data_IF_919217810998
#
_entry.id   IF_919217810998
#
_cell.length_a   1.000
_cell.length_b   1.000
_cell.length_c   1.000
_cell.angle_alpha   90.00
_cell.angle_beta   90.00
_cell.angle_gamma   90.00
#
_symmetry.space_group_name_H-M   'P 1'
#
loop_
_entity.id
_entity.type
_entity.pdbx_description
1 polymer ?
#
# COMPACT_ATOMS: atom_id res chain seq x y z
N UNK A 1 6.03 -5.50 -18.94
CA UNK A 1 6.34 -6.89 -18.86
C UNK A 1 5.70 -7.68 -17.23
N UNK A 2 4.96 -8.52 -17.72
CA UNK A 2 4.50 -9.63 -16.20
C UNK A 2 4.95 -10.25 -16.26
N UNK A 3 5.41 -10.74 -14.59
CA UNK A 3 5.97 -11.99 -14.46
C UNK A 3 5.59 -12.59 -13.28
N UNK A 4 5.83 -13.77 -13.58
CA UNK A 4 5.00 -14.97 -11.89
C UNK A 4 6.35 -14.92 -11.40
N UNK A 5 5.60 -14.92 -10.08
CA UNK A 5 6.94 -15.93 -9.09
C UNK A 5 5.84 -15.99 -7.99
N UNK A 6 6.99 -17.06 -6.83
CA UNK A 6 6.26 -17.62 -5.89
C UNK A 6 6.79 -17.00 -4.18
N UNK A 7 5.93 -16.96 -3.76
CA UNK A 7 6.63 -16.83 -2.43
C UNK A 7 6.48 -17.99 -1.09
N UNK A 8 7.03 -18.91 -1.11
CA UNK A 8 6.52 -20.06 -0.52
C UNK A 8 5.77 -20.67 -0.85
N UNK A 9 4.64 -21.04 -0.74
CA UNK A 9 3.08 -21.80 -1.49
C UNK A 9 2.48 -20.83 -2.12
N UNK A 10 2.72 -19.24 -2.27
CA UNK A 10 1.84 -18.57 -2.41
C UNK A 10 2.38 -17.75 -3.73
N UNK A 11 1.97 -18.04 -5.12
CA UNK A 11 1.96 -17.04 -6.69
C UNK A 11 1.67 -15.17 -6.06
N UNK A 12 2.96 -15.01 -6.61
CA UNK A 12 2.82 -13.49 -6.94
C UNK A 12 2.59 -13.02 -8.10
N UNK A 13 2.02 -12.27 -8.65
CA UNK A 13 2.49 -11.21 -9.80
C UNK A 13 3.16 -10.32 -9.50
N UNK A 14 4.29 -9.84 -10.47
CA UNK A 14 5.09 -9.09 -10.80
C UNK A 14 4.95 -7.67 -11.78
N UNK A 15 4.08 -6.89 -12.05
CA UNK A 15 3.65 -5.32 -12.94
C UNK A 15 4.82 -4.76 -12.71
N UNK A 16 5.54 -5.12 -14.30
CA UNK A 16 6.66 -3.76 -14.22
C UNK A 16 6.23 -2.53 -15.06
N UNK A 17 5.05 -2.95 -15.37
CA UNK A 17 4.31 -1.57 -16.82
C UNK A 17 3.61 -0.89 -16.23
N UNK A 18 4.12 0.33 -16.13
CA UNK A 18 3.55 1.74 -15.57
C UNK A 18 1.99 1.93 -15.23
N UNK A 19 1.77 1.41 -16.57
CA UNK A 19 0.16 1.73 -17.08
C UNK A 19 -0.34 1.01 -15.94
N UNK A 20 -0.28 -0.24 -16.08
CA UNK A 20 -0.80 -1.19 -15.12
C UNK A 20 -0.36 -1.19 -13.78
N UNK A 21 0.35 -0.77 -13.24
CA UNK A 21 0.85 0.24 -11.85
C UNK A 21 -0.04 0.93 -11.85
N UNK A 22 -0.10 2.10 -12.47
CA UNK A 22 -0.70 3.01 -11.69
C UNK A 22 -2.63 2.59 -11.69
N UNK A 23 -2.80 1.59 -12.55
CA UNK A 23 -4.47 1.28 -12.36
C UNK A 23 -4.72 0.54 -11.31
N UNK A 24 -4.01 -0.24 -10.65
CA UNK A 24 -3.98 -1.08 -9.50
C UNK A 24 -3.26 -0.50 -7.88
N UNK A 25 -2.58 0.78 -8.21
CA UNK A 25 -1.82 1.65 -7.25
C UNK A 25 -3.29 2.56 -6.74
N UNK A 26 -3.80 3.29 -7.83
CA UNK A 26 -5.19 3.99 -8.23
C UNK A 26 -6.63 3.46 -7.20
N UNK A 27 -6.30 2.07 -7.13
CA UNK A 27 -7.67 1.59 -6.67
C UNK A 27 -8.79 1.76 -6.58
N UNK A 28 -8.95 2.25 -7.93
CA UNK A 28 -10.64 3.38 -7.81
C UNK A 28 -11.51 2.89 -7.52
N UNK A 29 -11.73 1.32 -8.05
CA UNK A 29 -12.91 0.55 -7.12
C UNK A 29 -12.71 -0.14 -6.20
N UNK A 30 -11.60 -0.05 -5.32
CA UNK A 30 -11.52 -0.51 -4.04
C UNK A 30 -11.09 -2.51 -4.31
N UNK A 31 -11.00 -2.65 -5.41
CA UNK A 31 -10.43 -4.67 -5.63
C UNK A 31 -9.28 -5.12 -5.02
N UNK A 32 -8.06 -4.12 -5.21
CA UNK A 32 -6.75 -4.14 -4.54
C UNK A 32 -6.81 -4.24 -2.75
N UNK A 33 -6.27 -4.83 -2.06
CA UNK A 33 -6.09 -4.31 -0.69
C UNK A 33 -4.73 -4.88 -0.43
N UNK A 34 -4.31 -4.25 0.85
CA UNK A 34 -2.61 -4.45 0.88
C UNK A 34 -2.42 -6.10 1.03
N UNK A 35 -1.04 -6.52 0.52
CA UNK A 35 -0.65 -7.27 0.46
C UNK A 35 -0.56 -8.00 2.30
N UNK A 36 -0.86 -9.55 2.39
CA UNK A 36 -0.93 -10.16 3.95
C UNK A 36 0.17 -10.15 4.27
N UNK A 37 0.20 -8.91 5.46
CA UNK A 37 1.67 -8.71 6.36
C UNK A 37 2.57 -9.86 7.12
N UNK A 38 3.59 -9.98 6.87
CA UNK A 38 4.29 -11.17 7.28
C UNK A 38 3.95 -10.83 9.03
N UNK A 39 3.59 -12.42 9.99
CA UNK A 39 3.91 -12.18 11.24
C UNK A 39 4.46 -11.90 12.10
N UNK A 40 5.73 -11.69 10.89
CA UNK A 40 7.13 -10.87 11.40
C UNK A 40 7.41 -9.74 10.99
N UNK A 41 6.56 -9.31 10.06
CA UNK A 41 6.53 -7.94 9.78
C UNK A 41 5.41 -7.27 10.49
N UNK A 42 4.61 -7.42 11.14
CA UNK A 42 3.41 -6.54 12.31
C UNK A 42 4.58 -6.22 13.16
N UNK A 43 5.37 -6.39 13.55
CA UNK A 43 6.11 -5.66 14.52
C UNK A 43 7.45 -4.73 14.19
N UNK A 44 7.52 -4.67 12.62
CA UNK A 44 7.93 -3.33 11.85
C UNK A 44 6.97 -2.80 11.62
N UNK A 45 5.98 -2.88 11.16
CA UNK A 45 4.96 -2.37 10.18
C UNK A 45 4.02 -1.58 11.06
N UNK A 46 3.88 -0.60 11.96
CA UNK A 46 2.38 0.23 12.77
C UNK A 46 2.60 1.38 12.11
N UNK A 47 1.31 1.64 12.74
CA UNK A 47 0.89 3.13 12.35
C UNK A 47 0.16 3.06 10.85
N UNK A 48 0.29 4.58 10.31
CA UNK A 48 -0.98 4.74 8.97
C UNK A 48 -0.41 3.55 7.64
N UNK A 49 0.48 2.49 8.01
CA UNK A 49 1.10 1.84 7.19
C UNK A 49 0.60 0.37 7.24
N UNK A 50 -0.01 0.30 8.59
CA UNK A 50 -0.87 -1.18 8.71
C UNK A 50 -1.98 -0.86 8.74
N UNK A 51 -2.71 0.28 8.36
CA UNK A 51 -4.21 0.02 8.47
C UNK A 51 -4.83 0.41 7.11
N UNK A 52 -6.03 0.23 7.48
CA UNK A 52 -6.58 -0.05 5.91
C UNK A 52 -8.04 0.85 5.75
N UNK A 53 -8.70 0.84 4.54
CA UNK A 53 -10.45 1.45 4.90
C UNK A 53 -10.04 2.84 5.16
N UNK A 54 -11.64 2.89 5.92
CA UNK A 54 -12.25 4.15 6.12
C UNK A 54 -10.83 4.70 7.69
N UNK A 55 -9.76 3.78 8.42
CA UNK A 55 -9.21 3.92 9.76
C UNK A 55 -8.00 4.79 8.93
N UNK A 56 -7.48 3.83 7.63
CA UNK A 56 -6.45 4.61 7.23
C UNK A 56 -6.69 6.03 6.85
N UNK A 57 -7.78 6.60 5.52
CA UNK A 57 -8.53 7.33 5.83
C UNK A 57 -8.55 8.79 6.39
N UNK A 58 -8.83 8.20 7.42
CA UNK A 58 -9.11 8.90 8.97
C UNK A 58 -7.69 9.69 9.18
N UNK A 59 -7.02 8.61 9.34
CA UNK A 59 -5.72 9.19 9.67
C UNK A 59 -4.68 9.41 8.97
N UNK A 60 -4.82 9.12 7.25
CA UNK A 60 -4.23 10.30 6.24
C UNK A 60 -4.45 11.62 6.49
N UNK A 61 -6.05 11.62 6.51
CA UNK A 61 -6.54 13.21 6.43
C UNK A 61 -5.65 13.83 7.29
N UNK A 62 -5.75 13.70 8.73
CA UNK A 62 -5.41 14.14 10.10
C UNK A 62 -4.02 14.35 9.85
N UNK A 63 -3.27 13.57 9.60
CA UNK A 63 -1.66 13.64 9.11
C UNK A 63 -1.28 14.47 7.99
N UNK A 64 -2.17 14.65 7.11
CA UNK A 64 -1.56 15.16 5.66
C UNK A 64 -1.46 16.92 6.13
N UNK A 65 -1.91 17.67 6.59
CA UNK A 65 -1.69 18.90 7.01
C UNK A 65 0.26 19.11 7.82
N UNK A 66 0.48 18.13 8.53
CA UNK A 66 2.00 18.46 8.62
C UNK A 66 2.72 18.02 7.78
N UNK A 67 2.44 17.35 6.61
CA UNK A 67 3.28 17.07 5.57
C UNK A 67 2.74 18.42 4.46
N UNK A 68 2.63 19.75 4.48
CA UNK A 68 2.19 20.74 3.79
C UNK A 68 3.59 21.39 3.59
N UNK A 69 4.51 22.05 2.52
CA UNK A 69 5.47 22.63 2.16
C UNK A 69 5.93 23.24 2.75
N UNK A 70 4.99 24.27 3.93
CA UNK A 70 5.22 25.43 4.50
C UNK A 70 5.84 24.78 6.30
N UNK A 71 5.42 23.50 6.31
CA UNK A 71 5.56 22.77 7.34
C UNK A 71 6.70 21.85 7.72
N UNK A 72 7.34 21.49 6.37
CA UNK A 72 8.46 20.49 5.86
C UNK A 72 9.84 21.86 6.24
N UNK A 73 10.41 22.37 6.92
CA UNK A 73 11.88 22.56 7.52
C UNK A 73 12.70 21.51 7.24
#
# INVERSE_FOLDING_TARGET
RISLSWFGKTPQLILMDAEMVKEVLSNKFGHFSKPPQLAQGKMLVSGLASLEGEQWAVQRRRLNPVFHLEKLK
#
